data_IF_856303848826
#
_entry.id   IF_856303848826
#
_cell.length_a   1.000
_cell.length_b   1.000
_cell.length_c   1.000
_cell.angle_alpha   90.00
_cell.angle_beta   90.00
_cell.angle_gamma   90.00
#
_symmetry.space_group_name_H-M   'P 1'
#
loop_
_entity.id
_entity.type
_entity.pdbx_description
1 polymer ?
#
# COMPACT_ATOMS: atom_id res chain seq x y z
N UNK A 1 -14.83 15.48 -1.63
CA UNK A 1 -15.07 15.07 -2.12
C UNK A 1 -15.18 14.96 -3.58
N UNK A 2 -14.77 14.05 -4.36
CA UNK A 2 -14.25 14.16 -5.64
C UNK A 2 -15.45 14.26 -6.54
N UNK A 3 -15.63 14.89 -7.90
CA UNK A 3 -16.80 15.28 -8.58
C UNK A 3 -16.85 14.05 -9.00
N UNK A 4 -16.23 12.74 -9.81
CA UNK A 4 -16.54 11.68 -10.50
C UNK A 4 -17.45 10.60 -9.51
N UNK A 5 -16.65 10.70 -7.94
CA UNK A 5 -17.78 9.94 -6.89
C UNK A 5 -19.10 10.49 -6.85
N UNK A 6 -19.66 11.90 -6.67
CA UNK A 6 -20.90 12.26 -6.85
C UNK A 6 -22.03 11.42 -8.28
N UNK A 7 -20.69 11.60 -9.71
CA UNK A 7 -21.10 11.50 -10.81
C UNK A 7 -21.95 9.52 -10.73
N UNK A 8 -20.40 8.83 -10.22
CA UNK A 8 -20.69 7.59 -10.40
C UNK A 8 -22.03 6.96 -9.00
N UNK A 9 -22.02 7.85 -8.02
CA UNK A 9 -23.41 7.74 -6.86
C UNK A 9 -24.57 7.84 -7.51
N UNK A 10 -24.35 9.05 -8.20
CA UNK A 10 -25.73 9.21 -9.42
C UNK A 10 -26.11 8.51 -10.14
N UNK A 11 -25.39 7.82 -11.31
CA UNK A 11 -25.83 6.75 -11.94
C UNK A 11 -25.89 5.30 -11.56
N UNK A 12 -25.25 4.96 -10.19
CA UNK A 12 -26.25 4.05 -9.34
C UNK A 12 -27.15 4.01 -9.20
N UNK A 13 -27.49 4.85 -8.90
CA UNK A 13 -29.08 4.92 -8.69
C UNK A 13 -30.02 5.08 -10.14
N UNK A 14 -29.62 5.01 -11.11
CA UNK A 14 -29.94 4.78 -12.54
C UNK A 14 -31.09 3.53 -12.53
N UNK A 15 -30.21 2.71 -12.19
CA UNK A 15 -30.57 0.91 -12.31
C UNK A 15 -30.57 0.06 -11.23
N UNK A 16 -29.94 0.80 -9.67
CA UNK A 16 -30.18 0.45 -8.29
C UNK A 16 -30.32 -1.58 -8.46
N UNK A 17 -28.79 -1.82 -8.79
CA UNK A 17 -28.07 -2.84 -8.10
C UNK A 17 -28.73 -3.55 -6.69
N UNK A 18 -28.55 -4.58 -6.64
CA UNK A 18 -29.32 -5.46 -5.62
C UNK A 18 -28.25 -5.81 -4.73
N UNK A 19 -26.79 -6.14 -5.14
CA UNK A 19 -25.67 -5.93 -4.39
C UNK A 19 -24.44 -5.25 -5.44
N UNK A 20 -24.11 -4.67 -4.65
CA UNK A 20 -22.61 -3.49 -4.89
C UNK A 20 -21.62 -3.67 -4.09
N UNK A 21 -20.51 -3.46 -4.57
CA UNK A 21 -19.11 -3.52 -4.28
C UNK A 21 -18.49 -2.43 -4.93
N UNK A 22 -17.53 -2.05 -3.62
CA UNK A 22 -16.44 -1.15 -4.00
C UNK A 22 -15.13 -1.87 -3.71
N UNK A 23 -14.20 -1.28 -5.01
CA UNK A 23 -12.83 -1.68 -4.69
C UNK A 23 -12.02 -0.41 -5.07
N UNK A 24 -11.12 -1.08 -4.22
CA UNK A 24 -10.19 0.26 -4.22
C UNK A 24 -10.17 1.82 -4.33
N UNK A 25 -10.52 2.02 -3.73
CA UNK A 25 -11.39 3.70 -3.51
C UNK A 25 -10.61 4.67 -2.83
N UNK A 26 -10.37 5.71 -3.22
CA UNK A 26 -9.48 6.62 -3.24
C UNK A 26 -9.38 7.47 -2.08
N UNK A 27 -10.34 6.91 -0.89
CA UNK A 27 -10.78 7.58 -0.10
C UNK A 27 -10.11 6.94 1.74
N UNK A 28 -9.32 7.72 2.34
CA UNK A 28 -8.94 7.90 3.26
C UNK A 28 -10.33 7.70 4.39
N UNK A 29 -10.57 5.91 4.71
CA UNK A 29 -11.56 6.36 5.64
C UNK A 29 -13.13 5.88 5.26
N UNK A 30 -13.82 6.42 6.08
CA UNK A 30 -15.16 5.61 5.31
C UNK A 30 -15.85 6.09 4.09
N UNK A 31 -16.13 5.68 2.93
CA UNK A 31 -17.24 6.64 1.81
C UNK A 31 -18.25 7.15 2.36
N UNK A 32 -18.47 8.30 2.03
CA UNK A 32 -19.64 8.99 2.26
C UNK A 32 -20.83 8.55 1.26
N UNK A 33 -21.73 8.41 2.28
CA UNK A 33 -22.73 8.30 1.87
C UNK A 33 -22.90 6.68 1.25
N UNK A 34 -22.04 5.87 1.54
CA UNK A 34 -21.82 4.16 1.42
C UNK A 34 -23.31 3.75 2.36
N UNK A 35 -24.20 2.86 2.31
CA UNK A 35 -25.26 2.44 2.80
C UNK A 35 -24.24 1.24 3.60
N UNK A 36 -25.16 0.88 4.62
CA UNK A 36 -24.45 -0.28 5.71
C UNK A 36 -24.31 -1.60 4.90
N UNK A 37 -25.23 -1.69 3.78
CA UNK A 37 -25.56 -2.85 2.87
C UNK A 37 -24.63 -3.33 1.49
N UNK A 38 -23.42 -2.45 2.04
CA UNK A 38 -22.41 -2.56 0.57
C UNK A 38 -21.42 -3.00 0.95
N UNK A 39 -20.76 -3.84 0.28
CA UNK A 39 -19.85 -4.45 0.55
C UNK A 39 -18.32 -3.31 0.04
N UNK A 40 -16.95 -3.82 0.38
CA UNK A 40 -16.21 -2.90 -0.06
C UNK A 40 -14.54 -3.76 0.43
N UNK A 41 -13.77 -3.97 -0.77
CA UNK A 41 -12.60 -4.81 -0.73
C UNK A 41 -11.42 -3.28 -0.67
N UNK A 42 -10.75 -3.24 0.28
CA UNK A 42 -9.72 -2.42 0.35
C UNK A 42 -8.46 -3.28 0.29
N UNK A 43 -6.94 -2.64 -0.07
CA UNK A 43 -5.58 -3.06 0.00
C UNK A 43 -4.71 -2.01 1.27
N UNK A 44 -6.24 -1.35 2.17
CA UNK A 44 -5.69 -0.35 3.07
C UNK A 44 -5.85 -0.46 4.14
N UNK A 45 -5.03 -0.99 5.08
CA UNK A 45 -5.34 -1.82 6.86
C UNK A 45 -6.11 -0.39 7.30
N UNK A 46 -6.05 0.99 7.15
CA UNK A 46 -6.32 2.16 8.17
C UNK A 46 -8.10 2.06 7.31
N UNK A 47 -8.42 1.52 6.07
CA UNK A 47 -9.40 2.25 5.69
C UNK A 47 -10.12 0.77 6.08
N UNK A 48 -9.74 -0.62 5.89
CA UNK A 48 -10.44 -1.69 6.63
C UNK A 48 -10.98 -1.47 7.79
N UNK A 49 -10.22 -1.17 8.78
CA UNK A 49 -10.31 -0.99 10.50
C UNK A 49 -11.63 0.42 10.21
N UNK A 50 -11.51 1.34 10.13
CA UNK A 50 -12.25 2.47 9.70
C UNK A 50 -13.74 2.35 9.31
N UNK A 51 -13.63 1.03 8.40
CA UNK A 51 -15.40 0.65 7.54
C UNK A 51 -15.55 -0.28 8.76
N UNK A 52 -14.61 -1.12 8.82
CA UNK A 52 -15.35 -2.47 9.82
C UNK A 52 -16.29 -1.77 11.53
N UNK A 53 -15.60 -0.86 11.62
CA UNK A 53 -15.85 0.15 12.99
C UNK A 53 -17.16 0.31 12.67
N UNK A 54 -17.80 0.40 11.25
CA UNK A 54 -19.24 1.12 10.80
C UNK A 54 -19.88 0.17 10.43
N UNK A 55 -19.40 -1.62 10.75
CA UNK A 55 -20.98 -2.58 10.35
C UNK A 55 -20.71 -3.04 8.81
N UNK A 56 -19.90 -2.08 8.07
CA UNK A 56 -19.80 -2.07 6.63
C UNK A 56 -19.08 -3.59 6.49
N UNK A 57 -19.34 -4.46 5.43
CA UNK A 57 -18.89 -5.52 5.24
C UNK A 57 -17.81 -4.97 4.29
N UNK A 58 -16.61 -5.57 5.05
CA UNK A 58 -14.98 -4.97 4.37
C UNK A 58 -14.21 -6.09 4.60
N UNK A 59 -13.60 -6.46 3.27
CA UNK A 59 -12.82 -7.26 3.45
C UNK A 59 -11.00 -6.90 2.89
N UNK A 60 -10.35 -7.04 3.65
CA UNK A 60 -8.86 -6.50 3.72
C UNK A 60 -8.02 -7.48 2.10
N UNK A 61 -7.75 -7.09 1.27
CA UNK A 61 -7.19 -8.09 0.01
C UNK A 61 -6.92 -7.26 -0.74
N UNK A 62 -5.38 -8.26 -1.64
CA UNK A 62 -5.23 -7.68 -2.73
C UNK A 62 -6.23 -8.81 -3.82
N UNK A 63 -5.72 -8.06 -5.44
CA UNK A 63 -6.24 -9.23 -6.51
C UNK A 63 -5.78 -10.38 -6.19
N UNK A 64 -4.45 -11.22 -5.88
CA UNK A 64 -3.69 -12.20 -5.64
C UNK A 64 -4.73 -13.02 -4.43
N UNK A 65 -4.64 -12.51 -3.42
CA UNK A 65 -5.13 -12.96 -2.19
C UNK A 65 -6.76 -13.16 -2.28
N UNK A 66 -7.47 -12.33 -2.91
CA UNK A 66 -8.70 -12.50 -3.38
C UNK A 66 -9.37 -13.59 -4.29
N UNK A 67 -8.33 -13.53 -5.16
CA UNK A 67 -8.78 -14.76 -6.27
C UNK A 67 -8.35 -16.38 -5.85
N UNK A 68 -8.25 -16.18 -4.46
CA UNK A 68 -8.06 -17.37 -3.44
C UNK A 68 -8.92 -17.66 -2.09
N UNK A 69 -9.99 -16.60 -1.84
CA UNK A 69 -10.94 -16.39 -1.44
C UNK A 69 -12.33 -17.75 -1.49
N UNK A 70 -12.03 -18.23 -0.10
CA UNK A 70 -13.16 -19.34 -0.71
C UNK A 70 -14.74 -19.25 -0.82
N UNK A 71 -14.71 -17.68 -0.23
CA UNK A 71 -16.49 -17.37 0.18
C UNK A 71 -16.43 -15.99 -1.04
N UNK A 72 -15.95 -16.53 -2.36
CA UNK A 72 -16.06 -15.02 -3.14
C UNK A 72 -17.46 -15.28 -3.59
N UNK A 73 -17.58 -13.67 -2.85
CA UNK A 73 -19.26 -13.18 -3.21
C UNK A 73 -19.21 -12.66 -4.45
N UNK A 74 -20.27 -12.37 -5.21
CA UNK A 74 -20.75 -12.10 -6.42
C UNK A 74 -21.82 -10.79 -6.76
N UNK A 75 -21.35 -9.55 -7.17
CA UNK A 75 -22.06 -8.68 -7.01
C UNK A 75 -22.56 -7.92 -8.22
N UNK A 76 -23.96 -7.59 -8.41
CA UNK A 76 -24.07 -7.28 -9.76
C UNK A 76 -23.87 -5.53 -10.34
N UNK A 77 -23.06 -5.24 -9.41
CA UNK A 77 -22.23 -3.68 -9.51
C UNK A 77 -21.06 -4.32 -8.71
N UNK A 78 -19.52 -3.33 -9.88
CA UNK A 78 -18.40 -3.36 -9.21
C UNK A 78 -18.08 -1.96 -8.96
N UNK A 79 -17.73 -1.26 -8.57
CA UNK A 79 -16.93 0.44 -8.69
C UNK A 79 -15.76 0.13 -8.39
N UNK A 80 -14.36 0.44 -8.85
CA UNK A 80 -13.73 -0.01 -8.89
C UNK A 80 -12.52 1.45 -9.21
N UNK A 81 -12.39 2.10 -8.24
CA UNK A 81 -11.15 2.97 -8.18
C UNK A 81 -9.83 2.37 -8.78
N UNK A 82 -9.16 3.06 -10.20
CA UNK A 82 -8.29 2.56 -10.81
C UNK A 82 -6.93 2.87 -10.17
N UNK A 83 -6.13 1.59 -9.66
CA UNK A 83 -4.62 1.82 -9.26
C UNK A 83 -3.76 2.63 -10.12
N UNK A 84 -2.58 2.84 -9.95
CA UNK A 84 -1.63 3.47 -10.39
C UNK A 84 -0.56 2.31 -10.87
N UNK A 85 -0.20 2.64 -12.55
CA UNK A 85 0.50 1.60 -13.21
C UNK A 85 -0.04 0.38 -13.79
N UNK A 86 0.39 -0.16 -14.80
CA UNK A 86 -0.50 -0.79 -15.98
C UNK A 86 -0.43 -2.42 -15.65
N UNK A 87 0.18 -2.96 -14.79
CA UNK A 87 0.06 -4.25 -14.23
C UNK A 87 -0.84 -4.30 -13.43
N UNK A 88 -0.97 -2.73 -11.98
CA UNK A 88 -1.81 -3.38 -11.16
C UNK A 88 -3.49 -3.27 -11.67
N UNK A 89 -3.53 -2.22 -12.91
CA UNK A 89 -4.60 -1.91 -13.05
C UNK A 89 -5.08 -3.25 -14.12
N UNK A 90 -4.74 -3.52 -14.47
CA UNK A 90 -5.00 -5.28 -14.99
C UNK A 90 -5.52 -6.05 -14.26
N UNK A 91 -4.83 -6.17 -12.92
CA UNK A 91 -4.93 -7.27 -11.71
C UNK A 91 -6.55 -6.43 -11.25
N UNK A 92 -6.61 -5.18 -11.01
CA UNK A 92 -7.54 -5.16 -10.26
C UNK A 92 -8.97 -4.77 -11.44
N UNK A 93 -8.74 -4.73 -12.45
CA UNK A 93 -9.76 -4.69 -13.65
C UNK A 93 -10.27 -6.42 -13.83
N UNK A 94 -9.08 -7.03 -13.63
CA UNK A 94 -9.49 -8.77 -13.54
C UNK A 94 -10.56 -8.86 -12.04
N UNK A 95 -10.11 -8.79 -10.51
CA UNK A 95 -10.79 -8.87 -9.65
C UNK A 95 -12.09 -8.19 -9.47
N UNK A 96 -12.10 -6.92 -10.23
CA UNK A 96 -13.55 -6.70 -10.43
C UNK A 96 -14.14 -7.09 -11.54
N UNK A 97 -13.57 -7.74 -12.56
CA UNK A 97 -14.28 -8.38 -13.73
C UNK A 97 -14.88 -9.58 -12.95
N UNK A 98 -13.96 -10.75 -11.78
CA UNK A 98 -14.55 -11.81 -11.34
C UNK A 98 -15.87 -11.48 -10.54
N UNK A 99 -15.12 -10.71 -9.52
CA UNK A 99 -16.19 -10.20 -8.62
C UNK A 99 -17.61 -9.56 -9.02
N UNK A 100 -17.94 -9.57 -10.35
CA UNK A 100 -18.97 -8.93 -10.94
C UNK A 100 -19.80 -10.06 -11.61
N UNK A 101 -21.40 -10.27 -11.29
CA UNK A 101 -22.28 -11.06 -12.10
C UNK A 101 -22.57 -11.23 -13.47
N UNK A 102 -22.34 -12.14 -14.15
CA UNK A 102 -22.51 -12.01 -15.57
C UNK A 102 -23.81 -11.38 -15.63
N UNK A 103 -23.83 -10.60 -16.98
CA UNK A 103 -24.49 -9.46 -16.92
C UNK A 103 -24.20 -7.81 -16.35
N UNK A 104 -23.72 -8.58 -15.19
CA UNK A 104 -23.48 -7.43 -14.16
C UNK A 104 -22.93 -5.91 -14.58
N UNK A 105 -22.65 -5.07 -13.96
CA UNK A 105 -21.87 -3.58 -14.48
C UNK A 105 -20.57 -3.37 -13.67
N UNK A 106 -19.61 -3.30 -14.36
CA UNK A 106 -18.29 -3.04 -13.99
C UNK A 106 -17.81 -1.17 -13.85
N UNK A 107 -17.89 -0.71 -12.73
CA UNK A 107 -17.63 1.11 -13.31
C UNK A 107 -16.36 0.95 -12.94
N UNK A 108 -15.64 1.72 -13.56
CA UNK A 108 -13.88 2.14 -12.91
C UNK A 108 -14.17 3.45 -13.54
N UNK A 109 -13.61 4.27 -12.68
CA UNK A 109 -13.09 5.84 -12.27
C UNK A 109 -11.24 5.84 -12.19
N UNK A 110 -11.12 6.79 -12.57
CA UNK A 110 -9.55 7.68 -12.42
C UNK A 110 -9.32 8.80 -13.37
N UNK A 111 -8.08 9.52 -12.88
CA UNK A 111 -7.51 10.40 -14.15
C UNK A 111 -6.55 10.22 -14.86
N UNK A 112 -6.36 10.84 -15.64
CA UNK A 112 -5.69 11.05 -16.83
C UNK A 112 -3.96 10.74 -16.76
N UNK A 113 -3.46 11.21 -15.31
CA UNK A 113 -2.48 10.71 -14.79
C UNK A 113 -2.03 9.34 -13.91
N UNK A 114 -3.65 9.00 -14.10
CA UNK A 114 -3.24 7.82 -13.14
C UNK A 114 -3.72 7.01 -14.34
N UNK A 115 -4.06 7.10 -15.56
CA UNK A 115 -3.85 5.91 -16.84
C UNK A 115 -5.12 5.51 -17.01
N UNK A 116 -6.47 6.36 -17.15
CA UNK A 116 -8.04 5.83 -17.13
C UNK A 116 -7.74 6.02 -18.61
N UNK A 117 -7.37 6.91 -19.51
CA UNK A 117 -7.14 6.79 -21.37
C UNK A 117 -6.80 5.86 -21.67
N UNK A 118 -5.43 5.48 -20.95
CA UNK A 118 -5.28 3.94 -21.31
C UNK A 118 -5.62 3.06 -21.67
N UNK A 119 -6.68 2.98 -20.17
CA UNK A 119 -7.64 1.58 -20.58
C UNK A 119 -8.57 1.81 -21.34
N UNK A 120 -9.06 3.10 -21.16
CA UNK A 120 -10.74 3.83 -22.26
C UNK A 120 -9.85 2.69 -24.17
N UNK A 121 -8.66 2.93 -24.38
CA UNK A 121 -8.08 2.43 -25.33
C UNK A 121 -7.65 1.22 -25.46
N UNK A 122 -7.54 0.63 -24.24
CA UNK A 122 -7.11 -1.32 -24.45
C UNK A 122 -8.77 -1.67 -24.25
N UNK A 123 -9.84 -1.16 -23.58
CA UNK A 123 -11.09 -1.65 -23.44
C UNK A 123 -11.54 -1.58 -25.43
N UNK A 124 -11.49 -0.68 -25.88
CA UNK A 124 -11.85 0.17 -27.30
C UNK A 124 -10.99 -1.54 -28.55
N UNK A 125 -9.31 -1.49 -27.64
CA UNK A 125 -8.64 -2.47 -28.66
C UNK A 125 -9.46 -4.17 -28.43
N UNK A 126 -9.84 -3.96 -27.04
CA UNK A 126 -9.76 -5.38 -27.22
C UNK A 126 -11.77 -5.74 -27.63
N UNK A 127 -12.38 -5.08 -27.93
CA UNK A 127 -13.87 -4.80 -28.74
C UNK A 127 -14.73 -5.14 -27.44
N UNK A 128 -14.35 -4.55 -26.07
CA UNK A 128 -15.33 -4.21 -24.66
C UNK A 128 -15.80 -3.19 -24.83
N UNK A 129 -17.32 -3.08 -25.44
CA UNK A 129 -18.42 -2.01 -25.29
C UNK A 129 -18.20 -1.26 -24.07
N UNK A 130 -17.74 0.23 -24.14
CA UNK A 130 -17.92 1.02 -22.84
C UNK A 130 -18.30 2.34 -22.96
N UNK A 131 -19.44 2.64 -21.92
CA UNK A 131 -19.76 3.82 -21.98
C UNK A 131 -19.57 4.78 -21.20
N UNK A 132 -19.33 6.18 -21.40
CA UNK A 132 -18.88 6.84 -20.55
C UNK A 132 -20.13 7.70 -19.03
N UNK A 133 -19.92 7.41 -18.11
CA UNK A 133 -20.51 7.93 -17.09
C UNK A 133 -20.50 9.45 -16.37
N UNK A 134 -19.08 9.22 -16.67
CA UNK A 134 -19.05 10.93 -15.94
C UNK A 134 -17.39 11.31 -16.91
N UNK A 135 -17.36 12.76 -16.42
CA UNK A 135 -16.24 13.29 -17.08
C UNK A 135 -15.60 14.40 -16.40
N UNK A 136 -14.46 14.97 -15.64
CA UNK A 136 -14.18 16.13 -15.51
C UNK A 136 -12.99 16.22 -15.99
N UNK A 137 -12.15 17.67 -14.98
CA UNK A 137 -10.96 17.89 -15.25
C UNK A 137 -9.64 16.97 -15.01
N UNK A 138 -9.54 16.10 -15.95
CA UNK A 138 -8.49 15.47 -16.13
C UNK A 138 -9.06 14.31 -15.30
N UNK A 139 -10.08 13.75 -15.42
CA UNK A 139 -10.55 12.64 -14.80
C UNK A 139 -11.78 11.89 -15.18
N UNK A 140 -12.25 10.79 -15.20
CA UNK A 140 -13.19 10.09 -15.99
C UNK A 140 -13.72 8.79 -15.44
N UNK A 141 -15.16 8.38 -15.51
CA UNK A 141 -16.03 7.26 -15.03
C UNK A 141 -16.28 6.75 -16.29
N UNK A 142 -16.27 4.71 -16.60
CA UNK A 142 -16.60 4.47 -17.60
C UNK A 142 -17.54 3.03 -17.15
N UNK A 143 -17.74 2.72 -17.93
CA UNK A 143 -19.47 1.42 -17.95
C UNK A 143 -18.46 0.53 -18.93
N UNK A 144 -18.59 -0.91 -18.07
CA UNK A 144 -18.73 -1.60 -18.81
C UNK A 144 -19.44 -3.20 -18.52
N UNK A 145 -19.84 -4.09 -19.40
CA UNK A 145 -20.57 -5.26 -18.68
C UNK A 145 -19.70 -6.58 -18.75
N UNK A 146 -19.98 -7.44 -17.45
CA UNK A 146 -19.42 -8.49 -17.77
C UNK A 146 -20.43 -9.48 -18.59
N UNK A 147 -19.50 -9.43 -20.00
CA UNK A 147 -20.21 -10.63 -20.97
C UNK A 147 -19.56 -11.86 -21.16
N UNK A 148 -19.22 -12.08 -20.33
CA UNK A 148 -17.80 -13.55 -20.30
C UNK A 148 -17.31 -13.98 -18.86
N UNK A 149 -17.97 -15.00 -18.83
CA UNK A 149 -17.23 -15.73 -17.06
C UNK A 149 -15.63 -16.31 -17.57
N UNK A 150 -14.57 -15.81 -17.87
CA UNK A 150 -13.85 -15.38 -18.21
C UNK A 150 -13.63 -13.95 -18.14
N UNK A 151 -11.62 -13.59 -17.87
CA UNK A 151 -11.26 -12.20 -17.38
C UNK A 151 -11.02 -11.59 -18.82
N UNK A 152 -11.26 -11.03 -19.78
CA UNK A 152 -10.38 -10.23 -20.27
C UNK A 152 -9.08 -9.52 -19.97
N UNK A 153 -9.26 -9.78 -19.00
CA UNK A 153 -8.08 -8.78 -18.26
C UNK A 153 -7.21 -10.10 -17.08
N UNK A 154 -5.85 -9.39 -16.96
CA UNK A 154 -4.67 -10.65 -16.88
C UNK A 154 -4.93 -11.56 -15.47
N UNK A 155 -5.04 -12.71 -15.90
CA UNK A 155 -4.68 -13.34 -14.37
C UNK A 155 -3.29 -13.70 -13.89
N UNK A 156 -1.97 -13.36 -14.91
CA UNK A 156 -1.16 -13.50 -14.56
C UNK A 156 -0.39 -13.16 -13.24
N UNK A 157 -0.44 -13.24 -11.89
CA UNK A 157 -0.05 -12.73 -10.88
C UNK A 157 1.12 -12.90 -10.89
N UNK A 158 1.60 -14.22 -11.23
CA UNK A 158 3.17 -14.00 -11.27
C UNK A 158 4.40 -13.15 -11.94
N UNK A 159 3.38 -12.44 -13.15
CA UNK A 159 4.02 -11.31 -13.57
C UNK A 159 3.97 -10.33 -12.71
N UNK A 160 3.81 -10.06 -11.58
CA UNK A 160 3.93 -9.10 -10.58
C UNK A 160 4.60 -9.51 -9.77
N UNK A 161 4.96 -10.78 -9.68
CA UNK A 161 6.67 -10.95 -8.54
C UNK A 161 7.54 -10.75 -9.58
N UNK A 162 8.74 -10.08 -9.36
CA UNK A 162 9.95 -9.63 -10.14
C UNK A 162 11.30 -10.12 -8.89
N UNK A 163 11.52 -11.36 -9.59
CA UNK A 163 12.80 -11.69 -8.45
C UNK A 163 13.76 -10.70 -9.03
N UNK A 164 14.73 -9.95 -7.95
CA UNK A 164 15.34 -9.14 -8.32
C UNK A 164 16.56 -9.90 -6.94
N UNK A 165 18.36 -9.50 -7.53
CA UNK A 165 19.28 -9.64 -6.46
C UNK A 165 19.74 -7.93 -6.56
N UNK A 166 19.81 -7.99 -5.38
CA UNK A 166 20.01 -6.08 -5.02
C UNK A 166 21.91 -6.63 -4.38
N UNK A 167 22.82 -5.77 -4.63
CA UNK A 167 23.68 -5.79 -4.78
C UNK A 167 23.48 -4.28 -3.35
N UNK A 168 24.33 -4.87 -2.36
CA UNK A 168 24.26 -4.24 -0.83
C UNK A 168 25.76 -3.29 -1.12
N UNK A 169 25.67 -2.03 -0.64
CA UNK A 169 26.64 -1.59 -0.85
C UNK A 169 27.39 -1.68 0.05
N UNK A 170 27.29 -2.13 0.91
CA UNK A 170 28.39 -2.69 2.36
C UNK A 170 28.69 -4.06 2.28
N UNK A 171 28.05 -4.72 1.51
CA UNK A 171 28.80 -6.33 1.01
C UNK A 171 28.93 -6.89 -0.17
N UNK A 172 30.56 -7.51 -0.90
CA UNK A 172 30.15 -8.15 -1.52
C UNK A 172 28.98 -9.28 -2.25
N UNK A 173 28.21 -9.64 -1.15
CA UNK A 173 27.19 -10.74 -1.24
C UNK A 173 26.12 -10.09 -1.72
N UNK A 174 25.37 -10.56 -3.50
CA UNK A 174 24.62 -10.57 -3.19
C UNK A 174 23.35 -11.13 -2.66
N UNK A 175 22.20 -10.05 -2.44
CA UNK A 175 20.94 -10.61 -1.59
C UNK A 175 19.74 -11.05 -2.29
N UNK A 176 19.22 -12.26 -2.25
CA UNK A 176 18.46 -12.29 -2.74
C UNK A 176 16.81 -12.06 -3.02
N UNK A 177 16.30 -11.01 -2.93
CA UNK A 177 15.27 -10.34 -2.45
C UNK A 177 13.96 -10.54 -3.90
N UNK A 178 12.79 -10.46 -3.34
CA UNK A 178 11.33 -10.57 -4.36
C UNK A 178 11.11 -9.46 -4.54
N UNK A 179 11.09 -8.65 -5.82
CA UNK A 179 9.90 -7.53 -5.22
C UNK A 179 8.51 -7.56 -6.05
N UNK A 180 7.52 -7.10 -5.51
CA UNK A 180 6.45 -7.19 -6.28
C UNK A 180 5.71 -5.61 -6.17
N UNK A 181 5.13 -6.15 -7.63
CA UNK A 181 4.46 -4.78 -8.30
C UNK A 181 3.36 -4.07 -7.87
N UNK A 182 3.75 -2.94 -7.80
CA UNK A 182 2.63 -2.02 -6.44
C UNK A 182 3.18 -2.15 -4.88
N UNK A 183 4.39 -2.40 -4.79
CA UNK A 183 4.89 -1.68 -3.24
C UNK A 183 5.75 -0.62 -3.24
N UNK A 184 6.26 -0.15 -2.67
CA UNK A 184 7.27 1.08 -2.70
C UNK A 184 8.52 0.46 -3.50
N UNK A 185 9.32 1.04 -4.39
CA UNK A 185 10.47 1.22 -4.96
C UNK A 185 10.36 -0.29 -5.71
N UNK A 186 9.54 -0.74 -6.35
CA UNK A 186 9.34 -1.56 -7.08
C UNK A 186 10.27 -1.71 -8.44
N UNK A 187 11.11 -2.62 -8.36
CA UNK A 187 11.97 -3.37 -9.05
C UNK A 187 13.54 -2.19 -9.06
N UNK A 188 13.53 -1.20 -8.09
CA UNK A 188 14.38 -0.56 -7.77
C UNK A 188 14.89 -0.54 -6.31
N UNK A 189 16.22 -0.41 -6.08
CA UNK A 189 16.60 0.07 -4.85
C UNK A 189 16.05 1.55 -4.54
N UNK A 190 15.36 1.85 -3.35
CA UNK A 190 15.05 2.96 -2.76
C UNK A 190 16.41 3.58 -2.15
N UNK A 191 16.98 5.17 -2.78
CA UNK A 191 18.15 5.60 -2.18
C UNK A 191 18.20 5.63 -0.76
N UNK A 192 16.93 5.80 -0.18
CA UNK A 192 16.68 6.90 1.07
C UNK A 192 16.77 5.15 2.00
N UNK A 193 16.30 4.31 1.73
CA UNK A 193 16.68 2.40 1.98
C UNK A 193 17.85 2.54 2.56
N UNK A 194 18.51 2.82 1.06
CA UNK A 194 20.06 2.30 0.89
C UNK A 194 20.74 3.02 2.21
N UNK A 195 20.42 4.49 1.79
CA UNK A 195 21.20 4.87 3.02
C UNK A 195 21.11 4.83 4.35
N UNK A 196 20.02 4.70 4.92
CA UNK A 196 19.59 3.63 5.96
C UNK A 196 20.71 2.67 6.35
N UNK A 197 20.04 1.78 5.78
CA UNK A 197 20.92 0.45 5.48
C UNK A 197 22.61 0.72 5.65
N UNK A 198 23.13 0.84 5.29
CA UNK A 198 24.23 1.54 4.94
C UNK A 198 25.04 2.51 6.57
N UNK A 199 24.23 3.28 6.97
CA UNK A 199 24.11 4.04 8.20
C UNK A 199 24.02 2.98 9.52
N UNK A 200 23.37 2.19 9.35
CA UNK A 200 22.76 1.03 10.21
C UNK A 200 23.49 0.27 10.12
N UNK A 201 24.43 -0.38 9.37
CA UNK A 201 25.32 -1.41 9.37
C UNK A 201 26.80 -1.36 9.93
N UNK A 202 27.30 0.42 9.95
CA UNK A 202 28.20 0.79 11.35
C UNK A 202 27.58 0.92 12.82
N UNK A 203 26.45 0.46 13.38
CA UNK A 203 25.93 0.32 15.08
C UNK A 203 25.19 -0.49 15.18
N UNK A 204 25.34 -0.61 16.46
CA UNK A 204 24.92 -1.93 17.12
C UNK A 204 23.22 -1.46 17.56
N UNK A 205 22.61 -1.99 16.74
CA UNK A 205 21.04 -2.11 16.87
C UNK A 205 20.53 -2.96 18.30
N UNK A 206 19.46 -2.87 18.42
CA UNK A 206 19.31 -3.46 19.85
C UNK A 206 17.52 -4.28 19.26
N UNK A 207 17.72 -5.42 19.69
CA UNK A 207 16.58 -6.86 18.98
C UNK A 207 15.94 -6.26 20.52
N UNK A 208 14.42 -7.17 20.30
CA UNK A 208 13.83 -6.98 18.85
C UNK A 208 13.42 -5.52 18.02
N UNK A 209 13.72 -5.90 16.92
CA UNK A 209 13.60 -5.12 15.81
C UNK A 209 12.25 -4.27 15.42
N UNK A 210 11.55 -3.57 14.70
CA UNK A 210 10.31 -3.13 14.37
C UNK A 210 10.91 -2.50 12.66
N UNK A 211 10.44 -3.29 11.90
CA UNK A 211 10.75 -2.38 9.96
C UNK A 211 8.95 -2.08 9.88
N UNK A 212 8.77 -0.76 10.32
CA UNK A 212 7.31 -0.40 10.44
C UNK A 212 7.31 0.93 9.17
N UNK A 213 6.26 0.37 8.08
CA UNK A 213 6.09 0.85 6.54
C UNK A 213 7.08 -0.06 5.79
N UNK A 214 6.95 -1.35 6.24
CA UNK A 214 8.13 -2.59 5.97
C UNK A 214 8.28 -2.35 3.99
N UNK A 215 6.98 -1.91 3.32
CA UNK A 215 7.08 -2.26 1.87
C UNK A 215 6.97 -4.04 1.86
N UNK A 216 7.87 -4.17 0.55
CA UNK A 216 8.20 -5.95 0.20
C UNK A 216 9.22 -5.94 1.51
N UNK A 217 9.75 -5.51 2.44
CA UNK A 217 10.43 -6.10 3.64
C UNK A 217 11.94 -6.04 3.40
N UNK A 218 12.03 -5.36 2.44
CA UNK A 218 13.86 -4.93 2.13
C UNK A 218 14.80 -5.07 3.04
N UNK A 219 14.49 -3.88 4.14
CA UNK A 219 14.78 -3.54 5.37
C UNK A 219 15.23 -4.92 6.18
N UNK A 220 13.84 -5.66 6.56
CA UNK A 220 14.07 -6.76 7.60
C UNK A 220 14.72 -7.91 5.94
N UNK A 221 14.88 -7.66 5.46
CA UNK A 221 15.82 -9.31 4.66
C UNK A 221 17.15 -8.57 4.86
N UNK A 222 17.68 -7.47 4.64
CA UNK A 222 19.43 -7.07 4.58
C UNK A 222 19.26 -7.39 6.18
N UNK A 223 18.70 -6.93 6.75
CA UNK A 223 19.11 -6.76 8.17
C UNK A 223 19.04 -8.82 9.07
N UNK A 224 18.42 -9.55 8.09
CA UNK A 224 18.52 -10.80 8.49
C UNK A 224 19.79 -11.19 7.74
N UNK A 225 20.36 -10.76 6.70
CA UNK A 225 21.37 -11.25 6.18
C UNK A 225 22.63 -10.82 7.15
N UNK A 226 22.57 -9.77 8.08
CA UNK A 226 23.70 -8.92 9.13
C UNK A 226 23.38 -9.81 10.48
N UNK A 227 22.32 -10.62 10.29
CA UNK A 227 22.11 -11.71 11.48
C UNK A 227 21.24 -11.71 12.53
N UNK A 228 20.65 -10.56 12.17
CA UNK A 228 19.29 -10.20 13.35
C UNK A 228 18.47 -11.51 12.73
N UNK A 229 17.59 -11.66 13.96
CA UNK A 229 16.03 -12.18 13.89
C UNK A 229 15.02 -12.42 14.62
N UNK A 230 15.24 -11.37 15.10
CA UNK A 230 13.95 -10.97 15.95
C UNK A 230 13.32 -9.94 15.24
N UNK A 231 13.02 -9.87 13.94
CA UNK A 231 12.64 -8.90 13.32
C UNK A 231 11.20 -9.06 12.88
N UNK A 232 10.15 -7.92 13.37
CA UNK A 232 8.97 -7.60 12.97
C UNK A 232 8.60 -6.39 11.87
N UNK A 233 7.88 -7.13 11.13
CA UNK A 233 7.74 -6.03 9.83
C UNK A 233 6.03 -5.62 9.94
N UNK A 234 5.73 -4.61 9.80
CA UNK A 234 4.44 -4.39 9.74
C UNK A 234 4.11 -3.05 8.17
N UNK A 235 3.12 -3.20 7.96
CA UNK A 235 2.83 -2.38 6.52
C UNK A 235 0.98 -1.83 6.93
N UNK A 236 0.68 -1.02 6.64
CA UNK A 236 -0.54 -0.42 6.51
C UNK A 236 -1.15 -1.32 4.68
N UNK A 237 -0.94 -1.13 3.46
CA UNK A 237 -0.88 -1.99 2.28
C UNK A 237 -0.97 -3.86 2.20
N UNK A 238 -2.08 -4.48 2.19
CA UNK A 238 -2.45 -5.68 1.50
C UNK A 238 -1.09 -6.46 0.93
N UNK A 239 -0.64 -5.45 -0.07
CA UNK A 239 0.39 -5.67 -1.18
C UNK A 239 1.57 -5.64 -0.70
N UNK A 240 1.75 -4.66 0.62
CA UNK A 240 3.23 -4.67 1.00
C UNK A 240 3.37 -6.07 2.02
N UNK A 241 2.43 -6.50 2.61
CA UNK A 241 2.23 -7.13 3.70
C UNK A 241 2.71 -8.99 3.22
N UNK A 242 1.80 -8.95 1.55
CA UNK A 242 2.14 -10.37 0.64
C UNK A 242 3.61 -10.27 -0.07
N UNK A 243 3.75 -8.81 -0.39
CA UNK A 243 5.26 -9.44 -1.07
C UNK A 243 6.47 -9.40 0.11
N UNK A 244 6.55 -8.99 1.38
CA UNK A 244 7.34 -9.12 2.72
C UNK A 244 7.08 -10.40 3.26
N UNK A 245 5.90 -11.14 3.15
CA UNK A 245 5.68 -12.57 3.48
C UNK A 245 6.31 -13.78 2.83
N UNK A 246 6.28 -13.21 1.53
CA UNK A 246 7.01 -14.06 0.59
C UNK A 246 8.85 -13.87 0.95
N UNK A 247 9.17 -12.63 1.17
CA UNK A 247 11.02 -12.33 1.46
C UNK A 247 10.99 -12.87 2.87
N UNK A 248 10.02 -12.95 3.83
CA UNK A 248 10.43 -13.18 5.09
C UNK A 248 10.52 -14.76 5.15
N UNK A 249 9.72 -15.72 4.70
CA UNK A 249 9.41 -16.93 4.12
C UNK A 249 11.01 -17.48 3.81
N UNK A 250 11.34 -16.83 2.85
CA UNK A 250 12.93 -16.81 2.04
C UNK A 250 13.56 -16.91 2.93
N UNK A 251 13.73 -15.97 4.28
CA UNK A 251 14.83 -15.35 4.73
C UNK A 251 14.40 -16.06 6.33
N UNK A 252 13.85 -17.17 6.38
CA UNK A 252 13.33 -17.53 8.02
C UNK A 252 12.91 -16.11 8.97
N UNK A 253 12.08 -15.07 9.00
CA UNK A 253 11.45 -14.25 9.32
C UNK A 253 10.77 -14.19 10.26
N UNK A 254 10.08 -14.02 11.14
CA UNK A 254 8.61 -13.98 11.10
C UNK A 254 8.03 -13.07 10.17
N UNK A 255 6.59 -13.49 10.39
CA UNK A 255 5.27 -12.78 8.79
C UNK A 255 5.15 -11.53 9.32
N UNK A 256 5.08 -10.35 8.06
CA UNK A 256 4.75 -9.20 8.55
C UNK A 256 3.01 -9.09 8.68
N UNK A 257 2.74 -8.41 9.27
CA UNK A 257 1.24 -8.37 9.43
C UNK A 257 0.75 -6.69 9.48
N UNK A 258 -0.31 -6.68 9.01
CA UNK A 258 -1.01 -4.97 8.77
C UNK A 258 -1.15 -4.50 9.71
N UNK A 259 -1.15 -3.21 9.86
CA UNK A 259 -1.05 -2.05 10.69
C UNK A 259 -1.19 -0.66 10.27
N UNK A 260 -1.89 0.28 10.60
CA UNK A 260 -1.98 1.69 10.16
C UNK A 260 -1.14 2.09 11.33
N UNK A 261 0.31 2.50 11.06
CA UNK A 261 1.57 2.94 11.71
C UNK A 261 1.46 1.74 13.09
N UNK A 262 1.32 2.17 13.79
CA UNK A 262 1.67 1.47 15.55
C UNK A 262 0.00 0.42 15.77
N UNK A 263 -0.89 1.16 14.95
CA UNK A 263 -2.40 0.75 15.59
C UNK A 263 -2.40 -1.31 16.14
N UNK A 264 -1.50 -2.34 14.98
CA UNK A 264 -1.72 -3.30 15.68
C UNK A 264 -0.40 -3.89 16.00
N UNK A 265 0.23 -3.13 16.76
CA UNK A 265 1.98 -3.62 17.18
C UNK A 265 1.78 -3.40 18.55
N UNK A 266 2.14 -5.09 19.21
CA UNK A 266 2.19 -5.48 20.27
C UNK A 266 3.03 -5.16 21.38
N UNK A 267 3.94 -5.00 21.22
CA UNK A 267 5.21 -5.35 21.95
C UNK A 267 5.96 -4.14 21.85
N UNK A 268 6.89 -4.23 22.70
CA UNK A 268 8.38 -2.74 22.95
C UNK A 268 9.77 -3.45 21.90
N UNK A 269 10.25 -2.27 21.32
CA UNK A 269 11.45 -2.54 20.58
C UNK A 269 12.72 -2.21 20.96
N UNK A 270 13.84 -3.13 21.05
CA UNK A 270 14.94 -1.88 20.89
C UNK A 270 15.28 -0.50 19.57
N UNK A 271 14.84 -1.51 18.76
CA UNK A 271 14.50 -0.39 17.96
C UNK A 271 13.71 -0.67 16.59
N UNK A 272 13.65 0.86 16.23
CA UNK A 272 12.40 0.95 15.39
C UNK A 272 13.11 1.47 14.28
N UNK A 273 12.81 0.99 12.87
CA UNK A 273 13.28 1.59 11.76
C UNK A 273 12.49 1.80 10.78
N UNK A 274 12.11 2.92 9.98
CA UNK A 274 11.23 3.37 9.20
C UNK A 274 11.98 4.08 7.80
N UNK A 275 11.31 4.20 6.48
CA UNK A 275 11.05 4.99 5.73
C UNK A 275 10.04 5.38 5.37
N UNK A 276 9.50 6.32 6.01
CA UNK A 276 8.17 6.94 5.87
C UNK A 276 7.85 7.11 4.19
N UNK A 277 6.36 6.90 4.16
CA UNK A 277 5.91 7.04 2.13
C UNK A 277 5.84 9.06 1.97
N UNK A 278 6.75 9.11 0.95
CA UNK A 278 6.53 10.53 0.39
C UNK A 278 5.90 10.42 -0.94
N UNK A 279 4.92 11.71 -0.62
CA UNK A 279 3.96 11.87 -2.40
C UNK A 279 5.30 13.46 -2.43
N UNK A 280 5.57 13.07 -3.86
CA UNK A 280 6.14 14.53 -4.64
C UNK A 280 4.59 14.47 -5.66
N UNK A 281 3.55 15.81 -4.70
CA UNK A 281 2.82 16.54 -5.26
C UNK A 281 0.98 15.97 -5.04
N UNK A 282 0.69 16.97 -4.74
CA UNK A 282 -0.61 17.49 -4.63
C UNK A 282 -1.33 17.67 -2.80
N UNK A 283 -0.50 16.63 -1.96
CA UNK A 283 -0.58 17.19 -0.66
C UNK A 283 0.77 16.82 0.08
N UNK A 284 1.35 17.30 0.76
CA UNK A 284 2.54 17.19 1.68
C UNK A 284 2.29 16.67 2.90
N UNK A 285 1.57 15.04 3.31
CA UNK A 285 1.04 14.72 4.42
C UNK A 285 2.14 14.61 5.26
N UNK A 286 2.17 15.62 5.90
CA UNK A 286 2.93 15.80 7.37
C UNK A 286 1.91 15.03 7.88
N UNK A 287 1.45 14.31 8.34
CA UNK A 287 0.45 13.54 9.19
C UNK A 287 1.18 12.04 9.43
N UNK A 288 1.68 11.77 8.47
CA UNK A 288 2.67 10.19 8.61
C UNK A 288 4.01 10.30 9.40
N UNK A 289 4.55 10.91 9.48
CA UNK A 289 6.11 11.53 9.59
C UNK A 289 5.30 12.17 11.24
N UNK A 290 5.07 13.06 11.47
CA UNK A 290 4.47 13.39 12.93
C UNK A 290 4.14 12.24 13.82
N UNK A 291 2.92 11.29 13.59
CA UNK A 291 2.49 10.16 14.08
C UNK A 291 3.15 9.12 14.57
N UNK A 292 4.61 8.98 13.46
CA UNK A 292 5.62 7.79 13.31
C UNK A 292 6.35 8.22 14.48
N UNK A 293 6.89 9.87 14.48
CA UNK A 293 7.34 10.11 15.83
C UNK A 293 7.02 10.66 17.18
N UNK A 294 5.48 10.99 17.03
CA UNK A 294 5.12 11.51 17.94
C UNK A 294 4.72 10.13 19.10
N UNK A 295 4.86 8.79 18.71
CA UNK A 295 3.90 7.67 19.15
C UNK A 295 4.91 6.79 19.36
N UNK A 296 5.83 6.68 18.94
CA UNK A 296 7.36 6.13 18.65
C UNK A 296 7.68 5.71 20.35
N UNK A 297 7.46 6.11 21.38
CA UNK A 297 7.54 6.32 23.00
C UNK A 297 7.17 4.88 23.41
N UNK A 298 5.95 5.38 23.28
CA UNK A 298 5.19 3.93 23.93
C UNK A 298 5.30 2.35 23.22
N UNK A 299 6.17 2.66 22.31
CA UNK A 299 6.56 1.14 21.51
C UNK A 299 8.52 0.73 21.38
N UNK A 300 9.00 1.56 22.12
CA UNK A 300 10.47 1.39 22.74
C UNK A 300 10.41 0.79 23.97
N UNK A 301 11.27 -0.23 24.32
CA UNK A 301 12.20 -0.30 25.29
C UNK A 301 13.09 0.54 26.23
N UNK A 302 13.03 0.52 27.06
CA UNK A 302 14.50 1.81 27.96
C UNK A 302 15.21 2.17 27.16
N UNK A 303 16.17 2.75 26.74
CA UNK A 303 17.32 3.19 25.89
C UNK A 303 17.15 2.52 24.31
N UNK A 304 15.88 2.20 23.71
CA UNK A 304 15.55 2.33 22.63
C UNK A 304 15.61 3.62 21.49
N UNK A 305 15.81 2.84 20.35
CA UNK A 305 15.95 4.32 19.32
C UNK A 305 14.35 3.93 18.41
N UNK A 306 14.32 5.19 18.04
CA UNK A 306 13.44 5.31 16.34
C UNK A 306 14.85 5.74 15.52
N UNK A 307 14.75 4.55 14.07
CA UNK A 307 15.51 5.04 12.82
C UNK A 307 15.01 5.63 12.20
N UNK A 308 14.78 7.14 11.68
CA UNK A 308 13.92 7.33 10.57
C UNK A 308 14.77 7.99 9.23
N UNK A 309 14.45 7.76 7.77
CA UNK A 309 14.91 8.08 6.73
C UNK A 309 14.35 9.62 6.56
N UNK A 310 14.79 10.66 7.00
CA UNK A 310 13.66 11.93 6.79
C UNK A 310 14.60 12.57 5.35
N UNK A 311 13.17 12.68 4.64
CA UNK A 311 13.75 13.93 3.09
C UNK A 311 14.03 15.59 3.80
N UNK A 312 14.88 15.66 3.08
CA UNK A 312 15.27 17.21 3.54
C UNK A 312 14.19 18.67 4.19
N UNK A 313 13.76 18.12 3.07
CA UNK A 313 12.59 19.39 2.74
C UNK A 313 11.44 19.53 3.78
N UNK A 314 11.32 18.28 4.43
CA UNK A 314 10.38 17.91 5.14
C UNK A 314 10.98 18.96 6.98
N UNK A 315 10.16 19.52 7.83
CA UNK A 315 10.46 19.75 8.98
C UNK A 315 11.06 18.69 10.43
N UNK A 316 11.80 17.50 9.93
CA UNK A 316 11.83 16.71 11.01
C UNK A 316 12.40 17.40 12.55
N UNK A 317 13.32 17.94 12.30
CA UNK A 317 13.91 18.54 13.62
C UNK A 317 12.48 19.31 14.21
N UNK A 318 11.69 19.93 13.63
CA UNK A 318 10.37 20.69 14.54
C UNK A 318 9.51 19.72 14.72
N UNK A 319 9.40 18.37 14.54
CA UNK A 319 8.39 16.79 14.70
C UNK A 319 9.15 16.48 15.67
N UNK A 320 10.44 16.32 15.99
CA UNK A 320 11.77 15.89 16.89
C UNK A 320 10.94 16.49 17.95
N UNK A 321 11.38 17.72 17.75
CA UNK A 321 10.80 18.58 19.35
C UNK A 321 10.09 18.93 19.79
N UNK A 322 8.73 18.52 19.33
CA UNK A 322 7.40 18.59 18.93
C UNK A 322 7.30 17.41 20.16
N UNK A 323 7.71 16.32 20.01
CA UNK A 323 7.25 14.70 20.19
C UNK A 323 8.29 14.85 21.58
N UNK A 324 9.21 16.19 21.65
CA UNK A 324 10.25 15.69 22.59
C UNK A 324 11.49 14.98 22.68
N UNK A 325 11.49 14.32 21.70
CA UNK A 325 12.51 13.29 21.26
C UNK A 325 13.95 13.94 21.06
N UNK A 326 15.08 13.79 21.76
CA UNK A 326 16.31 13.88 20.86
C UNK A 326 16.30 13.14 20.06
N UNK A 327 18.03 13.96 18.73
CA UNK A 327 17.71 13.42 17.64
C UNK A 327 18.98 14.00 17.11
N UNK A 328 19.65 12.49 16.52
CA UNK A 328 21.30 12.83 16.64
C UNK A 328 20.92 12.78 14.47
N UNK A 329 21.95 13.23 13.77
CA UNK A 329 22.28 13.38 12.54
C UNK A 329 22.70 12.61 11.91
N UNK A 330 22.78 10.85 12.21
CA UNK A 330 23.64 10.05 12.04
C UNK A 330 24.36 10.12 10.76
N UNK A 331 23.29 10.54 9.48
CA UNK A 331 24.15 10.45 7.87
C UNK A 331 23.31 11.79 7.23
N UNK A 332 23.81 12.42 6.09
CA UNK A 332 23.11 13.35 5.21
C UNK A 332 23.42 13.30 4.08
N UNK A 333 22.78 13.59 3.00
CA UNK A 333 23.31 13.84 1.63
C UNK A 333 22.76 15.01 0.92
N UNK A 334 22.44 15.41 -0.48
CA UNK A 334 21.46 15.95 -0.71
C UNK A 334 19.91 15.68 -0.87
N UNK A 335 19.44 14.53 -0.53
CA UNK A 335 18.05 14.46 -0.87
C UNK A 335 17.73 13.95 0.67
N UNK A 336 18.24 12.96 1.42
CA UNK A 336 17.80 12.35 2.84
C UNK A 336 18.79 12.63 4.22
N UNK A 337 18.44 12.20 5.04
CA UNK A 337 19.04 12.51 6.43
C UNK A 337 18.47 11.33 7.16
N UNK A 338 19.51 10.32 7.39
CA UNK A 338 19.48 9.52 8.80
C UNK A 338 19.13 9.92 10.10
N UNK A 339 17.79 9.91 10.84
CA UNK A 339 18.00 10.54 11.86
C UNK A 339 17.60 9.09 13.57
N UNK A 340 18.43 8.85 14.17
CA UNK A 340 18.46 8.62 15.62
C UNK A 340 17.55 9.53 16.00
N UNK A 341 16.61 8.81 16.98
CA UNK A 341 15.79 9.80 17.23
C UNK A 341 15.56 9.17 19.13
N UNK A 342 15.67 9.81 20.15
CA UNK A 342 15.76 9.14 21.61
C UNK A 342 14.53 9.67 22.38
N UNK A 343 14.38 9.11 23.83
CA UNK A 343 13.44 9.75 24.89
C UNK A 343 13.70 10.02 25.65
#
# INVERSE_FOLDING_TARGET
MSRLYHAVTAHLKTFLPQSLCYINMPFHGVLPGISYHEHVITDHFGQFTALRSTGCSVDFATPSTWATHSDQTIFDAVVLGLPKGKLQQLAYLHMAWTACAMEGQVILWGYTNEGIGSIQRLLHKRGIPCAKVANCEGGKALQIRRTTPSSPFSEDFAAYSQPLTLEVPFRETLVPYTSLAGTFAHGKSDPGTMLMLTTISSIALREPLLDLACGSGLVSTLLASMGFRAIHMCDVSARAIEAASANARANSLPLPFASDIYSHVQQLYGSILVNPPFHQGVSTDYHVPQSIIAQAPGFLLPGGSLYIVANRFLPYEKLCHQAGAQFHVMHQDNQFKILQLNW
#
